data_IF_448980546028
#
_entry.id   IF_448980546028
#
_cell.length_a   1.000
_cell.length_b   1.000
_cell.length_c   1.000
_cell.angle_alpha   90.00
_cell.angle_beta   90.00
_cell.angle_gamma   90.00
#
_symmetry.space_group_name_H-M   'P 1'
#
loop_
_entity.id
_entity.type
_entity.pdbx_description
1 polymer ?
#
# COMPACT_ATOMS: atom_id res chain seq x y z
N UNK A 1 -59.72 -13.11 37.02
CA UNK A 1 -59.90 -12.63 36.42
C UNK A 1 -57.72 -12.58 36.09
N UNK A 2 -57.56 -13.09 35.27
CA UNK A 2 -55.86 -13.59 35.02
C UNK A 2 -55.86 -13.05 33.89
N UNK A 3 -54.37 -12.46 34.05
CA UNK A 3 -53.86 -11.09 33.04
C UNK A 3 -52.50 -12.67 32.47
N UNK A 4 -53.12 -12.22 31.09
CA UNK A 4 -52.51 -13.40 30.57
C UNK A 4 -50.72 -12.88 30.57
N UNK A 5 -49.90 -14.11 30.40
CA UNK A 5 -48.04 -13.86 30.17
C UNK A 5 -48.03 -13.54 28.82
N UNK A 6 -47.14 -12.23 28.81
CA UNK A 6 -46.60 -11.82 27.23
C UNK A 6 -45.22 -12.18 26.75
N UNK A 7 -45.53 -12.85 25.84
CA UNK A 7 -44.45 -14.05 25.90
C UNK A 7 -43.29 -13.49 24.50
N UNK A 8 -42.49 -13.36 24.88
CA UNK A 8 -41.17 -13.26 23.64
C UNK A 8 -40.73 -11.97 23.42
N UNK A 9 -40.49 -10.71 24.78
CA UNK A 9 -39.46 -9.63 24.03
C UNK A 9 -38.20 -10.87 23.32
N UNK A 10 -38.02 -10.48 21.69
CA UNK A 10 -36.46 -10.98 21.63
C UNK A 10 -35.51 -10.49 21.78
N UNK A 11 -34.17 -11.43 22.19
CA UNK A 11 -33.13 -10.56 22.27
C UNK A 11 -32.27 -9.68 21.96
N UNK A 12 -32.26 -8.32 23.09
CA UNK A 12 -31.55 -7.01 22.13
C UNK A 12 -30.11 -7.38 21.81
N UNK A 13 -30.25 -7.76 20.42
CA UNK A 13 -28.64 -7.96 20.16
C UNK A 13 -28.04 -6.69 20.54
N UNK A 14 -27.33 -6.88 21.24
CA UNK A 14 -26.00 -5.36 21.00
C UNK A 14 -25.50 -5.55 20.25
N UNK A 15 -24.90 -4.29 19.36
CA UNK A 15 -23.98 -4.71 18.10
C UNK A 15 -22.27 -4.19 19.37
N UNK A 16 -21.84 -5.41 19.74
CA UNK A 16 -20.75 -5.52 19.33
C UNK A 16 -20.29 -6.17 18.63
N UNK A 17 -19.19 -6.23 17.75
CA UNK A 17 -17.77 -5.83 17.82
C UNK A 17 -17.37 -5.42 16.37
N UNK A 18 -16.48 -4.03 16.45
CA UNK A 18 -15.64 -4.24 15.19
C UNK A 18 -14.47 -5.01 15.21
N UNK A 19 -13.85 -5.65 16.41
CA UNK A 19 -12.75 -6.51 16.50
C UNK A 19 -13.58 -7.65 15.35
N UNK A 20 -14.84 -8.26 15.73
CA UNK A 20 -15.30 -9.47 15.59
C UNK A 20 -15.41 -10.21 13.89
N UNK A 21 -15.20 -9.02 13.26
CA UNK A 21 -15.57 -9.04 11.62
C UNK A 21 -13.82 -9.52 11.09
N UNK A 22 -13.07 -8.20 11.24
CA UNK A 22 -11.75 -7.99 10.95
C UNK A 22 -11.01 -9.05 11.71
N UNK A 23 -11.06 -9.94 12.93
CA UNK A 23 -10.28 -11.09 13.53
C UNK A 23 -11.49 -12.36 12.31
N UNK A 24 -11.96 -12.47 12.10
CA UNK A 24 -13.08 -13.40 11.56
C UNK A 24 -12.16 -13.07 9.91
N UNK A 25 -12.04 -12.10 9.63
CA UNK A 25 -11.28 -11.95 7.96
C UNK A 25 -9.66 -12.71 8.49
N UNK A 26 -8.77 -11.84 9.41
CA UNK A 26 -7.84 -11.79 9.23
C UNK A 26 -7.17 -13.80 9.70
N UNK A 27 -8.45 -14.41 10.87
CA UNK A 27 -8.24 -15.42 11.64
C UNK A 27 -8.29 -16.82 9.84
N UNK A 28 -9.49 -16.19 9.01
CA UNK A 28 -10.01 -16.97 7.74
C UNK A 28 -8.65 -18.21 7.06
N UNK A 29 -7.36 -17.85 7.15
CA UNK A 29 -6.35 -18.27 6.79
C UNK A 29 -5.87 -18.65 6.98
N UNK A 30 -5.91 -19.09 8.28
CA UNK A 30 -5.22 -20.17 9.40
C UNK A 30 -6.15 -21.42 9.31
N UNK A 31 -7.25 -21.68 9.13
CA UNK A 31 -8.51 -22.55 8.75
C UNK A 31 -8.14 -23.56 8.21
N UNK A 32 -6.68 -23.90 7.50
CA UNK A 32 -6.70 -25.25 6.51
C UNK A 32 -5.67 -26.30 7.74
N UNK A 33 -5.93 -26.14 8.91
CA UNK A 33 -5.53 -27.04 9.60
C UNK A 33 -6.48 -27.74 10.99
N UNK A 34 -7.89 -27.16 11.03
CA UNK A 34 -9.00 -27.90 11.29
C UNK A 34 -9.57 -28.65 11.01
N UNK A 35 -9.59 -29.22 9.29
CA UNK A 35 -9.89 -30.42 9.10
C UNK A 35 -8.71 -31.39 8.77
N UNK A 36 -9.01 -32.15 9.57
CA UNK A 36 -8.36 -33.10 9.66
C UNK A 36 -6.76 -33.89 9.20
N UNK A 37 -6.01 -33.14 8.81
CA UNK A 37 -4.85 -33.54 8.69
C UNK A 37 -3.22 -32.52 8.90
N UNK A 38 -2.67 -33.24 10.09
CA UNK A 38 -1.76 -32.27 10.94
C UNK A 38 -0.57 -33.07 10.86
N UNK A 39 0.60 -32.42 9.76
CA UNK A 39 1.83 -32.85 9.70
C UNK A 39 2.90 -32.28 11.14
N UNK A 40 2.49 -31.81 11.95
CA UNK A 40 3.12 -31.04 13.00
C UNK A 40 2.96 -31.67 14.25
N UNK A 41 2.03 -33.02 14.48
CA UNK A 41 1.85 -34.09 15.17
C UNK A 41 2.98 -35.10 15.73
N UNK A 42 3.89 -35.28 14.49
CA UNK A 42 4.92 -35.93 14.65
C UNK A 42 6.20 -35.69 15.25
N UNK A 43 6.39 -34.21 15.34
CA UNK A 43 7.58 -34.06 16.17
C UNK A 43 7.08 -33.87 17.84
N UNK A 44 6.11 -33.84 18.52
CA UNK A 44 6.17 -33.34 19.57
C UNK A 44 7.20 -34.14 20.96
N UNK A 45 7.37 -35.48 20.87
CA UNK A 45 8.43 -35.44 22.05
C UNK A 45 9.54 -35.19 22.20
N UNK A 46 9.85 -33.95 20.61
CA UNK A 46 11.51 -33.81 20.76
C UNK A 46 11.50 -32.65 21.22
N UNK A 47 10.60 -31.48 21.50
CA UNK A 47 10.38 -29.84 21.91
C UNK A 47 10.19 -29.92 23.13
N UNK A 48 9.71 -30.30 23.78
CA UNK A 48 8.33 -30.26 24.88
C UNK A 48 8.97 -28.73 25.51
N UNK A 49 9.62 -28.73 25.73
CA UNK A 49 9.75 -26.91 26.68
C UNK A 49 10.16 -26.49 26.19
N UNK A 50 10.58 -26.19 24.82
CA UNK A 50 10.80 -25.14 23.54
C UNK A 50 8.99 -24.60 22.98
N UNK A 51 8.31 -25.81 22.87
CA UNK A 51 7.12 -25.50 22.35
C UNK A 51 6.34 -24.28 23.06
N UNK A 52 6.41 -24.53 24.55
CA UNK A 52 5.40 -23.12 25.23
C UNK A 52 6.20 -21.90 24.30
N UNK A 53 7.20 -21.80 24.18
CA UNK A 53 8.21 -20.76 24.01
C UNK A 53 7.37 -20.33 22.59
N UNK A 54 7.13 -21.42 21.50
CA UNK A 54 6.69 -20.81 20.43
C UNK A 54 5.40 -20.58 20.38
N UNK A 55 4.39 -21.20 20.99
CA UNK A 55 3.21 -20.81 21.57
C UNK A 55 2.43 -19.32 22.16
N UNK A 56 3.51 -18.80 22.98
CA UNK A 56 3.59 -17.62 23.93
C UNK A 56 3.87 -16.30 22.62
N UNK A 57 5.15 -16.66 21.78
CA UNK A 57 5.76 -16.15 20.78
C UNK A 57 4.56 -15.80 19.29
N UNK A 58 3.93 -17.04 18.97
CA UNK A 58 3.04 -16.75 18.58
C UNK A 58 1.57 -15.84 18.56
N UNK A 59 1.03 -16.12 20.04
CA UNK A 59 0.26 -15.19 20.19
C UNK A 59 0.33 -13.67 20.04
N UNK A 60 1.64 -13.32 20.17
CA UNK A 60 1.79 -11.97 20.36
C UNK A 60 1.89 -11.47 19.28
N UNK A 61 2.43 -12.24 18.51
CA UNK A 61 2.84 -11.70 16.63
C UNK A 61 1.03 -11.81 16.37
N UNK A 62 0.29 -12.54 16.52
CA UNK A 62 -1.28 -12.77 16.01
C UNK A 62 -1.89 -11.23 16.82
N UNK A 63 -1.69 -10.89 17.95
CA UNK A 63 -2.10 -9.70 18.33
C UNK A 63 -1.77 -8.38 17.84
N UNK A 64 -0.14 -8.03 17.57
CA UNK A 64 0.52 -7.34 16.82
C UNK A 64 -0.12 -7.37 15.27
N UNK A 65 -0.25 -8.69 14.37
CA UNK A 65 -0.97 -8.88 13.27
C UNK A 65 -2.36 -8.10 13.00
N UNK A 66 -3.18 -7.94 13.52
CA UNK A 66 -4.54 -7.83 14.08
C UNK A 66 -4.73 -6.32 14.27
N UNK A 67 -3.86 -5.90 15.74
CA UNK A 67 -4.03 -4.64 15.77
C UNK A 67 -3.49 -3.84 14.65
N UNK A 68 -2.43 -3.89 13.36
CA UNK A 68 -2.35 -3.70 12.34
C UNK A 68 -3.24 -3.34 11.43
N UNK A 69 -3.66 -4.34 10.98
CA UNK A 69 -5.12 -4.61 10.70
C UNK A 69 -6.23 -3.92 10.66
N UNK A 70 -6.70 -3.28 12.25
CA UNK A 70 -7.49 -2.50 12.39
C UNK A 70 -6.96 -1.03 12.77
N UNK A 71 -5.83 -1.05 12.83
CA UNK A 71 -4.94 0.21 12.62
C UNK A 71 -5.10 0.72 10.83
N UNK A 72 -5.15 0.02 9.90
CA UNK A 72 -5.45 0.00 8.58
C UNK A 72 -6.34 0.56 8.43
N UNK A 73 -7.48 0.00 9.02
CA UNK A 73 -8.69 0.32 8.75
C UNK A 73 -9.24 1.34 8.83
N UNK A 74 -8.76 1.49 10.19
CA UNK A 74 -9.54 3.30 11.03
C UNK A 74 -8.43 4.15 10.17
N UNK A 75 -7.27 3.94 9.83
CA UNK A 75 -6.78 5.01 8.76
C UNK A 75 -7.95 5.10 7.61
N UNK A 76 -8.16 4.08 6.99
CA UNK A 76 -9.20 4.33 5.90
C UNK A 76 -10.26 5.03 5.82
N UNK A 77 -11.41 4.61 6.76
CA UNK A 77 -12.41 5.17 7.69
C UNK A 77 -12.10 6.60 7.63
N UNK A 78 -11.13 7.19 8.46
CA UNK A 78 -10.78 8.18 8.83
C UNK A 78 -10.33 9.48 7.58
N UNK A 79 -9.28 8.62 6.67
CA UNK A 79 -8.91 9.35 5.12
C UNK A 79 -10.70 9.21 4.68
N UNK A 80 -11.19 8.22 4.77
CA UNK A 80 -11.93 8.58 3.33
C UNK A 80 -13.24 8.93 3.58
N UNK A 81 -13.81 9.12 5.50
CA UNK A 81 -15.36 10.04 5.83
C UNK A 81 -16.16 8.71 5.51
N UNK A 82 -15.91 7.63 5.42
CA UNK A 82 -17.03 6.62 5.64
C UNK A 82 -16.82 6.43 6.90
N UNK A 83 -18.40 5.88 7.45
CA UNK A 83 -18.49 5.52 8.52
C UNK A 83 -17.87 3.58 8.54
N UNK A 84 -18.35 2.78 9.35
CA UNK A 84 -17.59 1.54 9.52
C UNK A 84 -18.25 0.78 8.59
N UNK A 85 -19.85 0.81 8.88
CA UNK A 85 -20.56 0.33 8.33
C UNK A 85 -21.35 0.76 6.98
N UNK A 86 -20.41 1.47 6.23
CA UNK A 86 -20.49 2.51 4.64
C UNK A 86 -19.53 1.48 4.18
N UNK A 87 -18.45 1.19 4.93
CA UNK A 87 -17.15 0.35 4.26
C UNK A 87 -17.59 -0.75 4.18
N UNK A 88 -17.67 -1.83 5.65
CA UNK A 88 -18.38 -3.28 4.94
C UNK A 88 -19.68 -3.02 3.79
N UNK A 89 -20.32 -2.12 4.10
CA UNK A 89 -21.64 -2.64 2.96
C UNK A 89 -21.19 -2.60 1.46
N UNK A 90 -20.03 -1.57 1.85
CA UNK A 90 -19.13 -1.56 0.03
C UNK A 90 -18.16 -2.40 -0.52
N UNK A 91 -17.69 -2.82 0.73
CA UNK A 91 -16.84 -4.36 0.20
C UNK A 91 -17.78 -5.72 0.10
N UNK A 92 -19.00 -5.51 0.99
CA UNK A 92 -19.73 -6.46 0.62
C UNK A 92 -20.52 -6.69 -0.58
N UNK A 93 -20.55 -5.16 -1.64
CA UNK A 93 -21.53 -4.85 -2.59
C UNK A 93 -20.04 -5.45 -3.41
N UNK A 94 -18.80 -5.61 -3.35
CA UNK A 94 -18.08 -6.04 -4.74
C UNK A 94 -17.06 -6.63 -4.42
N UNK A 95 -17.17 -7.81 -4.96
CA UNK A 95 -16.40 -8.36 -5.15
C UNK A 95 -14.85 -8.11 -5.46
N UNK A 96 -14.58 -7.34 -5.87
CA UNK A 96 -13.26 -6.16 -6.61
C UNK A 96 -12.40 -5.62 -5.20
N UNK A 97 -13.89 -5.05 -4.30
CA UNK A 97 -13.82 -4.44 -3.26
C UNK A 97 -13.50 -5.18 -2.24
N UNK A 98 -14.12 -6.54 -2.01
CA UNK A 98 -13.60 -7.46 -1.19
C UNK A 98 -12.24 -7.96 -1.76
N UNK A 99 -11.33 -8.28 -2.79
CA UNK A 99 -10.32 -8.47 -2.88
C UNK A 99 -9.32 -7.68 -2.50
N UNK A 100 -9.77 -6.17 -2.59
CA UNK A 100 -8.54 -5.17 -2.14
C UNK A 100 -8.45 -5.34 -0.95
N UNK A 101 -9.73 -5.19 -0.25
CA UNK A 101 -9.93 -5.28 1.14
C UNK A 101 -8.91 -6.08 1.87
N UNK A 102 -9.01 -7.52 1.30
CA UNK A 102 -8.21 -8.74 2.08
C UNK A 102 -6.61 -8.52 1.78
N UNK A 103 -6.41 -7.92 0.39
CA UNK A 103 -5.02 -7.76 -0.17
C UNK A 103 -4.41 -6.74 1.03
N UNK A 104 -4.93 -5.58 1.48
CA UNK A 104 -4.64 -4.38 1.98
C UNK A 104 -4.33 -4.92 3.74
N UNK A 105 -5.29 -5.98 4.10
CA UNK A 105 -5.18 -6.45 5.63
C UNK A 105 -4.01 -7.61 5.46
N UNK A 106 -3.75 -8.21 4.50
CA UNK A 106 -2.92 -9.32 4.74
C UNK A 106 -1.60 -8.54 4.67
N UNK A 107 -1.44 -7.61 4.22
CA UNK A 107 0.01 -6.98 3.52
C UNK A 107 0.32 -5.84 5.30
N UNK A 108 -0.86 -5.24 5.32
CA UNK A 108 -0.67 -4.30 6.72
C UNK A 108 -0.58 -5.35 8.12
N UNK A 109 -1.33 -7.26 8.02
CA UNK A 109 -0.70 -7.51 9.47
C UNK A 109 0.86 -8.18 9.64
N UNK A 110 1.19 -8.61 7.82
CA UNK A 110 2.63 -9.26 7.85
C UNK A 110 3.83 -7.52 7.80
N UNK A 111 3.15 -6.53 8.13
CA UNK A 111 4.56 -5.30 7.99
C UNK A 111 5.31 -5.69 9.51
N UNK A 112 6.39 -5.49 9.58
CA UNK A 112 7.61 -5.54 10.31
C UNK A 112 8.22 -4.16 10.26
N UNK A 113 7.97 -3.27 11.92
CA UNK A 113 8.46 -2.37 11.82
C UNK A 113 8.52 -0.46 10.82
N UNK A 114 7.41 -0.92 9.86
CA UNK A 114 7.47 0.35 9.10
C UNK A 114 5.62 0.74 9.36
N UNK A 115 5.18 1.39 10.50
CA UNK A 115 4.15 2.18 10.86
C UNK A 115 3.52 2.57 10.07
N UNK A 116 4.59 3.64 8.87
CA UNK A 116 4.04 4.13 7.71
C UNK A 116 3.67 3.85 7.07
N UNK A 117 3.87 2.42 6.60
CA UNK A 117 3.24 1.27 5.40
C UNK A 117 2.34 1.05 6.26
N UNK A 118 1.55 0.92 7.29
CA UNK A 118 0.54 0.29 7.59
C UNK A 118 -0.35 1.56 7.48
N UNK A 119 -0.18 2.83 7.65
CA UNK A 119 -1.07 4.30 7.46
C UNK A 119 -0.93 4.39 5.96
N UNK A 120 -0.06 3.80 5.19
CA UNK A 120 -0.52 3.92 3.33
C UNK A 120 -1.34 3.03 3.14
N UNK A 121 -1.19 1.45 3.43
CA UNK A 121 -2.20 0.57 2.97
C UNK A 121 -3.44 1.31 3.42
N UNK A 122 -3.50 1.83 4.25
CA UNK A 122 -4.98 2.23 4.94
C UNK A 122 -5.24 3.85 3.78
N UNK A 123 -4.33 4.49 3.47
CA UNK A 123 -4.53 5.93 2.31
C UNK A 123 -4.83 4.79 1.19
N UNK A 124 -4.43 3.89 0.65
CA UNK A 124 -4.98 2.66 -0.70
C UNK A 124 -6.21 2.36 -0.27
N UNK A 125 -6.11 2.05 1.08
CA UNK A 125 -7.81 1.34 0.62
C UNK A 125 -9.12 2.57 0.36
N UNK A 126 -8.63 3.39 1.51
CA UNK A 126 -9.31 4.61 0.97
C UNK A 126 -9.83 5.56 -0.38
N UNK A 127 -8.40 5.21 -1.00
CA UNK A 127 -8.45 5.53 -2.56
C UNK A 127 -9.20 4.56 -3.15
N UNK A 128 -9.45 3.55 -3.43
CA UNK A 128 -10.30 2.60 -4.16
C UNK A 128 -11.16 2.50 -3.53
N UNK A 129 -11.70 3.06 -2.21
CA UNK A 129 -13.39 3.02 -1.78
C UNK A 129 -13.73 4.97 -2.48
N UNK A 130 -13.33 5.67 -2.91
CA UNK A 130 -13.59 6.52 -3.39
C UNK A 130 -13.62 7.18 -4.46
N UNK A 131 -12.97 6.26 -5.68
CA UNK A 131 -13.34 6.37 -7.09
C UNK A 131 -12.87 5.41 -7.68
N UNK A 132 -13.59 4.80 -8.34
CA UNK A 132 -13.81 2.88 -9.27
C UNK A 132 -12.98 2.97 -10.31
N UNK A 133 -12.28 4.71 -10.57
CA UNK A 133 -11.83 4.74 -11.81
C UNK A 133 -9.92 4.30 -11.74
N UNK A 134 -9.98 4.83 -10.23
CA UNK A 134 -8.39 4.64 -9.34
C UNK A 134 -8.49 2.72 -8.95
N UNK A 135 -9.41 2.14 -8.62
CA UNK A 135 -9.31 0.67 -8.09
C UNK A 135 -8.21 0.13 -8.71
N UNK A 136 -7.77 0.46 -10.12
CA UNK A 136 -7.10 -0.49 -10.64
C UNK A 136 -5.40 -0.18 -10.15
N UNK A 137 -5.28 1.41 -9.91
CA UNK A 137 -4.06 1.73 -8.98
C UNK A 137 -4.15 1.54 -7.38
N UNK A 138 -5.55 1.35 -6.79
CA UNK A 138 -5.05 1.06 -5.72
C UNK A 138 -4.82 -0.45 -5.80
N UNK A 139 -5.13 -1.41 -6.40
CA UNK A 139 -5.04 -2.52 -6.00
C UNK A 139 -3.23 -2.61 -6.37
N UNK A 140 -2.84 -1.90 -7.61
CA UNK A 140 -0.92 -2.20 -8.06
C UNK A 140 -0.44 -1.52 -6.82
N UNK A 141 -0.92 -0.77 -6.38
CA UNK A 141 0.05 0.26 -4.95
C UNK A 141 -0.21 -0.60 -3.80
N UNK A 142 -1.69 -1.09 -3.16
CA UNK A 142 -1.28 -2.73 -2.51
C UNK A 142 0.05 -3.62 -2.94
N UNK A 143 0.01 -4.09 -4.10
CA UNK A 143 0.47 -5.15 -4.60
C UNK A 143 2.06 -4.89 -3.96
N UNK A 144 2.25 -3.18 -4.21
CA UNK A 144 4.03 -2.52 -4.39
C UNK A 144 4.07 -3.04 -2.92
N UNK A 145 3.29 -2.11 -2.43
CA UNK A 145 3.55 -2.18 -0.56
C UNK A 145 3.76 -3.15 -0.34
N UNK A 146 3.11 -4.12 -0.38
CA UNK A 146 3.24 -5.94 0.41
C UNK A 146 5.14 -6.20 -0.19
N UNK A 147 5.48 -5.62 -0.75
CA UNK A 147 7.23 -6.39 -1.22
C UNK A 147 7.71 -5.05 -0.65
N UNK A 148 7.75 -3.93 -0.25
CA UNK A 148 8.06 -2.57 0.13
C UNK A 148 8.14 -3.24 1.58
N UNK A 149 10.12 -3.11 2.25
CA UNK A 149 10.39 -3.23 3.85
C UNK A 149 11.16 -1.59 3.82
N UNK A 150 11.86 -1.34 4.97
CA UNK A 150 12.44 -0.59 5.30
C UNK A 150 13.71 -0.17 4.30
N UNK A 151 14.60 -0.87 4.12
CA UNK A 151 15.20 -0.91 3.25
C UNK A 151 15.19 -0.01 2.05
N UNK A 152 14.07 -0.71 1.36
CA UNK A 152 13.22 -0.05 0.02
C UNK A 152 13.16 0.99 0.04
N UNK A 153 12.25 1.42 1.40
CA UNK A 153 11.75 3.01 1.55
C UNK A 153 12.73 3.72 1.69
N UNK A 154 14.07 3.35 2.42
CA UNK A 154 15.16 4.14 2.21
C UNK A 154 16.22 4.28 1.20
N UNK A 155 15.58 3.36 0.04
CA UNK A 155 16.31 3.44 -1.23
C UNK A 155 15.64 4.32 -2.39
N UNK A 156 14.09 4.24 -2.20
CA UNK A 156 13.42 5.37 -2.96
C UNK A 156 13.26 6.56 -2.46
N UNK A 157 13.70 6.68 -1.01
CA UNK A 157 13.91 8.47 -0.49
C UNK A 157 14.99 9.20 -0.69
N UNK A 158 16.49 8.27 -0.95
CA UNK A 158 17.39 9.02 -1.62
C UNK A 158 17.37 8.78 -3.26
N UNK A 159 16.46 8.29 -3.57
CA UNK A 159 15.85 8.31 -5.47
C UNK A 159 14.87 9.67 -5.66
N UNK A 160 14.52 10.20 -4.57
CA UNK A 160 13.62 11.04 -4.39
C UNK A 160 14.43 12.49 -4.49
N UNK A 161 16.05 12.63 -4.02
CA UNK A 161 16.75 13.36 -4.34
C UNK A 161 17.25 13.81 -5.25
N UNK A 162 18.16 14.74 -5.75
CA UNK A 162 18.72 15.30 -6.93
C UNK A 162 20.12 14.16 -6.78
N UNK A 163 20.10 13.26 -7.85
CA UNK A 163 21.65 12.40 -8.33
C UNK A 163 22.91 13.05 -8.25
N UNK A 164 23.77 13.23 -7.26
CA UNK A 164 25.65 13.74 -7.66
C UNK A 164 25.81 13.90 -9.37
N UNK A 165 26.08 14.98 -9.33
CA UNK A 165 26.97 15.34 -10.93
C UNK A 165 27.82 14.49 -11.05
N UNK A 166 27.94 13.78 -12.48
CA UNK A 166 29.03 13.08 -12.56
C UNK A 166 29.53 14.10 -14.06
N UNK A 167 30.95 14.19 -13.35
CA UNK A 167 32.18 15.58 -14.74
C UNK A 167 31.96 15.37 -15.86
N UNK A 168 31.75 15.65 -16.90
CA UNK A 168 31.52 15.26 -18.10
C UNK A 168 30.12 14.51 -18.88
N UNK A 169 29.34 14.28 -17.82
CA UNK A 169 28.29 13.50 -18.25
C UNK A 169 27.38 14.08 -18.04
N UNK A 170 25.97 13.94 -18.76
CA UNK A 170 24.35 14.35 -18.36
C UNK A 170 24.00 13.64 -17.40
N UNK A 171 23.63 14.26 -16.12
CA UNK A 171 22.93 13.52 -14.81
C UNK A 171 21.39 12.67 -15.23
N UNK A 172 21.60 11.79 -15.28
CA UNK A 172 19.87 10.91 -16.02
C UNK A 172 19.85 10.28 -14.73
N UNK A 173 20.49 10.43 -13.34
CA UNK A 173 19.93 9.21 -12.01
C UNK A 173 21.23 9.08 -11.15
N UNK A 174 20.53 8.11 -10.84
CA UNK A 174 21.78 7.46 -9.46
C UNK A 174 22.53 6.40 -10.19
N UNK A 175 24.07 6.43 -10.05
CA UNK A 175 24.70 5.05 -10.28
C UNK A 175 24.59 4.14 -8.95
N UNK A 176 24.99 2.97 -8.57
CA UNK A 176 25.40 2.44 -8.31
C UNK A 176 26.05 2.45 -6.51
N UNK A 177 27.75 3.34 -7.49
CA UNK A 177 28.49 4.09 -6.61
C UNK A 177 28.01 5.11 -5.75
N UNK A 178 26.91 6.16 -6.43
CA UNK A 178 26.45 7.12 -5.66
C UNK A 178 25.53 6.83 -4.71
N UNK A 179 24.55 5.78 -4.84
CA UNK A 179 23.70 5.04 -3.75
C UNK A 179 24.82 4.41 -2.55
N UNK A 180 25.75 3.90 -2.89
CA UNK A 180 26.28 3.38 -1.99
C UNK A 180 27.50 3.89 -1.01
N UNK A 181 27.58 5.37 -1.31
CA UNK A 181 28.08 6.49 -1.32
C UNK A 181 27.13 6.97 0.23
N UNK A 182 25.67 7.47 -0.13
CA UNK A 182 24.77 7.86 -0.11
C UNK A 182 24.21 6.82 1.73
N UNK A 183 24.19 5.49 1.45
CA UNK A 183 23.73 4.57 1.90
C UNK A 183 24.63 3.16 2.37
N UNK A 184 25.94 3.49 2.50
CA UNK A 184 27.17 2.82 2.98
C UNK A 184 26.84 1.00 3.65
N UNK A 185 25.61 0.95 4.61
CA UNK A 185 25.23 0.39 5.21
C UNK A 185 24.58 -1.09 4.54
N UNK A 186 24.39 -0.68 3.17
CA UNK A 186 23.64 -1.68 2.32
C UNK A 186 24.17 -1.85 0.88
N UNK A 187 26.00 -1.96 0.78
CA UNK A 187 27.00 -1.60 0.05
C UNK A 187 26.95 -3.08 -0.53
N UNK A 188 26.93 -3.84 0.21
CA UNK A 188 27.02 -5.63 0.37
C UNK A 188 25.47 -6.18 -0.63
N UNK A 189 24.03 -5.09 -0.69
CA UNK A 189 23.30 -5.90 -0.53
C UNK A 189 22.11 -4.77 -1.80
N UNK A 190 22.36 -3.57 -2.43
CA UNK A 190 21.69 -2.66 -2.85
C UNK A 190 21.30 -2.91 -3.91
N UNK A 191 22.40 -4.01 -5.08
CA UNK A 191 21.77 -4.56 -6.17
C UNK A 191 20.28 -5.27 -6.20
N UNK A 192 20.58 -6.37 -4.85
CA UNK A 192 19.12 -7.25 -4.65
C UNK A 192 17.79 -6.21 -4.06
N UNK A 193 18.06 -5.40 -3.78
CA UNK A 193 16.75 -4.39 -3.07
C UNK A 193 16.45 -3.20 -4.26
N UNK A 194 17.47 -3.07 -5.51
CA UNK A 194 17.14 -2.00 -6.48
C UNK A 194 16.58 -3.41 -7.44
N UNK A 195 16.84 -4.53 -7.57
CA UNK A 195 15.93 -5.66 -8.13
C UNK A 195 14.39 -5.43 -7.51
N UNK A 196 14.16 -6.01 -6.40
CA UNK A 196 12.71 -6.16 -6.30
C UNK A 196 12.05 -3.89 -6.86
N UNK A 197 12.93 -2.84 -6.29
CA UNK A 197 12.43 -1.85 -6.64
C UNK A 197 11.87 -1.87 -8.30
N UNK A 198 12.69 -2.50 -9.49
CA UNK A 198 12.39 -2.64 -10.60
C UNK A 198 11.86 -3.88 -11.13
N UNK A 199 11.65 -4.91 -10.65
CA UNK A 199 10.65 -5.64 -10.69
C UNK A 199 9.13 -5.49 -10.19
N UNK A 200 8.96 -4.96 -8.94
CA UNK A 200 7.89 -4.20 -8.83
C UNK A 200 7.77 -2.43 -9.67
N UNK A 201 8.28 -2.32 -10.85
CA UNK A 201 8.18 -0.83 -11.11
C UNK A 201 8.09 0.08 -10.55
N UNK A 202 9.27 0.53 -9.48
CA UNK A 202 8.99 1.74 -8.96
C UNK A 202 10.17 2.18 -8.97
N UNK A 203 11.33 1.54 -9.93
CA UNK A 203 12.75 2.18 -10.79
C UNK A 203 12.72 1.49 -11.67
N UNK A 204 13.17 2.59 -12.86
CA UNK A 204 13.80 1.85 -14.15
C UNK A 204 15.33 2.17 -14.29
N UNK A 205 16.03 1.68 -15.09
CA UNK A 205 17.03 2.23 -15.80
C UNK A 205 16.63 3.14 -17.28
N UNK A 206 17.23 4.11 -17.40
CA UNK A 206 17.00 4.98 -18.60
C UNK A 206 17.97 4.43 -19.64
N UNK A 207 19.16 4.04 -18.79
CA UNK A 207 20.12 3.54 -20.17
C UNK A 207 19.30 2.75 -20.74
N UNK A 208 19.19 1.47 -20.30
CA UNK A 208 18.56 0.20 -20.65
C UNK A 208 18.05 0.59 -22.29
N UNK A 209 17.46 1.31 -22.06
CA UNK A 209 16.93 1.73 -23.81
C UNK A 209 17.92 2.76 -24.73
N UNK A 210 18.85 3.15 -23.82
CA UNK A 210 20.13 3.80 -25.31
C UNK A 210 20.79 2.52 -25.44
N UNK A 211 21.05 1.95 -26.37
CA UNK A 211 21.75 0.47 -26.99
C UNK A 211 23.38 1.06 -26.86
N UNK A 212 23.81 2.31 -26.10
CA UNK A 212 24.93 2.40 -25.36
C UNK A 212 25.81 1.36 -24.57
N UNK A 213 26.57 0.98 -25.23
CA UNK A 213 27.97 -0.20 -24.52
C UNK A 213 28.57 0.98 -23.61
N UNK A 214 28.88 0.21 -22.80
CA UNK A 214 29.62 0.69 -21.57
C UNK A 214 29.31 2.06 -20.65
N UNK A 215 28.06 1.85 -20.49
CA UNK A 215 27.71 2.92 -19.36
C UNK A 215 27.07 2.09 -18.51
N UNK A 216 27.45 2.74 -17.21
CA UNK A 216 26.96 2.14 -15.98
C UNK A 216 25.31 2.45 -15.89
N UNK A 217 24.85 1.00 -15.29
CA UNK A 217 23.21 1.44 -14.89
C UNK A 217 23.21 2.48 -13.91
N UNK A 218 21.87 3.24 -14.10
CA UNK A 218 21.64 4.59 -13.84
C UNK A 218 20.16 4.17 -13.37
N UNK A 219 19.50 4.95 -12.08
CA UNK A 219 17.91 4.66 -11.62
C UNK A 219 17.43 5.51 -11.51
N UNK A 220 16.60 5.53 -11.33
CA UNK A 220 15.45 7.09 -11.57
C UNK A 220 14.04 6.17 -11.26
N UNK A 221 13.14 6.92 -10.33
CA UNK A 221 11.82 6.93 -9.78
C UNK A 221 10.90 6.63 -10.97
N UNK A 222 10.02 5.56 -10.80
CA UNK A 222 9.22 5.87 -12.06
C UNK A 222 8.09 6.65 -11.38
N UNK A 223 6.87 6.77 -12.23
CA UNK A 223 5.51 7.58 -11.84
C UNK A 223 5.04 7.05 -10.68
N UNK A 224 4.93 5.34 -10.76
CA UNK A 224 4.30 4.44 -9.37
C UNK A 224 5.50 4.70 -8.16
N UNK A 225 6.69 5.09 -8.25
CA UNK A 225 8.03 5.12 -7.30
C UNK A 225 7.58 6.28 -6.81
N UNK A 226 7.41 7.22 -7.22
CA UNK A 226 7.14 8.48 -6.96
C UNK A 226 5.71 8.63 -5.98
N UNK A 227 4.46 7.83 -6.39
CA UNK A 227 3.37 7.99 -5.62
C UNK A 227 4.12 7.05 -4.50
N UNK A 228 4.46 6.18 -4.62
CA UNK A 228 4.38 5.14 -3.39
C UNK A 228 5.19 5.79 -2.14
N UNK A 229 6.57 6.42 -2.92
CA UNK A 229 6.97 7.36 -1.33
C UNK A 229 6.28 8.50 -0.79
N UNK A 230 5.58 9.00 -1.92
CA UNK A 230 4.60 9.80 -1.43
C UNK A 230 3.49 9.74 -0.07
N UNK A 231 2.81 8.24 -0.41
CA UNK A 231 1.76 7.82 0.28
C UNK A 231 2.84 7.13 1.03
N UNK A 232 4.13 6.75 1.55
CA UNK A 232 4.77 6.61 3.07
C UNK A 232 5.05 7.96 3.91
N UNK A 233 5.29 9.15 2.84
CA UNK A 233 5.68 10.07 3.63
C UNK A 233 4.44 10.83 4.24
N UNK A 234 3.16 10.80 3.38
CA UNK A 234 2.17 11.37 3.93
C UNK A 234 0.87 10.49 4.91
N UNK A 235 1.48 9.27 5.15
CA UNK A 235 1.26 8.31 6.08
C UNK A 235 1.85 8.36 7.21
N UNK A 236 3.40 8.66 7.40
CA UNK A 236 4.38 8.81 8.31
C UNK A 236 3.79 10.53 9.42
N UNK A 237 3.58 11.23 8.95
CA UNK A 237 3.13 12.60 9.17
C UNK A 237 4.38 13.41 9.37
N UNK A 238 5.37 13.17 8.37
CA UNK A 238 5.94 13.49 7.63
C UNK A 238 5.97 14.00 7.04
N UNK A 239 5.41 15.98 7.45
CA UNK A 239 5.40 16.86 6.42
C UNK A 239 6.46 17.15 6.02
N UNK A 240 6.69 16.59 4.56
CA UNK A 240 8.05 17.05 3.81
C UNK A 240 7.87 18.35 3.75
N UNK A 241 8.48 19.22 4.16
CA UNK A 241 8.21 20.64 4.38
C UNK A 241 8.46 21.18 2.85
N UNK A 242 7.56 21.66 2.69
CA UNK A 242 7.11 22.08 0.95
C UNK A 242 8.05 21.87 0.13
N UNK A 243 8.45 20.53 -0.60
CA UNK A 243 9.04 20.83 -1.55
C UNK A 243 9.04 21.74 -2.87
N UNK A 244 9.42 22.98 -2.66
CA UNK A 244 9.40 23.89 -2.95
C UNK A 244 8.09 23.72 -4.21
N UNK A 245 6.79 24.25 -4.01
CA UNK A 245 5.96 24.85 -4.97
C UNK A 245 6.25 26.15 -5.56
N UNK A 246 6.99 26.35 -6.29
CA UNK A 246 7.38 27.77 -7.20
C UNK A 246 6.45 27.29 -8.40
N UNK A 247 6.27 25.94 -8.73
CA UNK A 247 5.55 25.81 -10.22
C UNK A 247 4.07 25.82 -9.77
N UNK A 248 3.18 27.27 -10.70
CA UNK A 248 2.02 27.96 -10.34
C UNK A 248 1.31 25.96 -10.74
N UNK A 249 0.08 26.06 -10.11
CA UNK A 249 -0.67 25.39 -10.48
C UNK A 249 -1.15 25.49 -11.82
N UNK A 250 -0.73 24.56 -12.53
CA UNK A 250 -1.60 24.15 -13.73
C UNK A 250 -2.96 24.69 -13.91
N UNK A 251 -3.42 25.99 -14.02
CA UNK A 251 -4.46 26.26 -14.25
C UNK A 251 -5.29 25.56 -15.24
N UNK A 252 -6.05 24.47 -14.40
CA UNK A 252 -6.87 23.51 -15.88
C UNK A 252 -7.53 24.51 -16.33
N UNK A 253 -7.33 25.03 -17.56
CA UNK A 253 -7.86 25.68 -18.34
C UNK A 253 -9.35 25.71 -18.67
N UNK A 254 -10.20 26.49 -18.57
CA UNK A 254 -11.75 26.77 -18.70
C UNK A 254 -11.54 26.26 -20.22
N UNK A 255 -12.65 25.23 -20.67
CA UNK A 255 -12.58 24.62 -21.36
C UNK A 255 -12.94 25.71 -22.61
N UNK A 256 -12.48 26.40 -23.68
CA UNK A 256 -13.02 27.42 -24.35
C UNK A 256 -13.97 26.80 -25.45
N UNK A 257 -15.42 27.02 -25.16
CA UNK A 257 -16.11 26.70 -26.28
C UNK A 257 -15.88 27.07 -27.36
N UNK A 258 -15.47 25.73 -28.13
CA UNK A 258 -15.30 26.51 -30.01
C UNK A 258 -16.57 26.92 -30.55
N UNK A 259 -16.76 28.30 -30.92
CA UNK A 259 -17.43 28.98 -31.61
C UNK A 259 -17.41 28.58 -32.99
N UNK A 260 -18.00 27.56 -33.53
CA UNK A 260 -18.06 27.18 -35.26
C UNK A 260 -18.33 28.69 -35.58
N UNK A 261 -17.57 28.96 -36.65
CA UNK A 261 -17.92 30.51 -37.19
C UNK A 261 -18.76 29.69 -38.84
N UNK A 262 -19.63 30.69 -38.79
CA UNK A 262 -20.73 30.04 -39.98
C UNK A 262 -20.09 30.75 -41.28
N UNK A 263 -19.86 29.73 -42.21
CA UNK A 263 -19.31 29.87 -43.79
C UNK A 263 -20.60 30.72 -44.54
N UNK A 264 -19.60 31.46 -45.18
CA UNK A 264 -20.31 32.58 -45.97
C UNK A 264 -20.28 32.28 -47.38
N UNK A 265 -21.22 31.80 -47.63
CA UNK A 265 -21.23 31.79 -49.65
C UNK A 265 -20.53 32.74 -50.23
N UNK A 266 -19.87 32.72 -50.97
CA UNK A 266 -20.04 33.96 -52.07
C UNK A 266 -20.63 33.60 -53.31
N UNK A 267 -21.23 33.91 -53.72
CA UNK A 267 -21.93 33.84 -55.15
C UNK A 267 -21.24 34.80 -56.00
N UNK A 268 -20.84 34.29 -57.01
CA UNK A 268 -20.09 34.21 -58.39
C UNK A 268 -21.59 35.20 -59.23
N UNK A 269 -21.41 36.69 -59.73
CA UNK A 269 -22.07 36.94 -60.89
C UNK A 269 -20.81 37.71 -61.82
#
# INVERSE_FOLDING_TARGET
MSQPDDPDEPPTVTPSTTADWVTAAVTGSVAFAASGGNPVAFLAPFFGPTLKKVIVLDQRSHEARTQRAVETVNVAVSVSGYGLEELQARVESSDAMTELFARVLAAASHTVNLDTKVHALGHVLAMGLWDDAKFDIAILLADVLTTIEEPHARILETLTKKAPPTPGEANFGWREEDLIRELPEFADVINPFIGILVSGGLVRDPTVRAFLKGKSERWVLTTLGKQTIELLHTAGGYSVGSLDSSAPPATLGKMRSIAVAPSSMTGLI
#
